data_IF_985267066435
#
_entry.id   IF_985267066435
#
_cell.length_a   1.000
_cell.length_b   1.000
_cell.length_c   1.000
_cell.angle_alpha   90.00
_cell.angle_beta   90.00
_cell.angle_gamma   90.00
#
_symmetry.space_group_name_H-M   'P 1'
#
loop_
_entity.id
_entity.type
_entity.pdbx_description
1 polymer ?
#
# COMPACT_ATOMS: atom_id res chain seq x y z
N UNK A 1 -9.97 19.79 -7.79
CA UNK A 1 -9.37 18.22 -6.95
C UNK A 1 -7.79 18.16 -7.87
N UNK A 2 -7.38 17.54 -6.95
CA UNK A 2 -5.86 16.90 -7.30
C UNK A 2 -5.61 16.06 -8.53
N UNK A 3 -5.33 16.13 -9.82
CA UNK A 3 -4.76 15.20 -10.61
C UNK A 3 -3.64 14.33 -10.36
N UNK A 4 -3.99 12.79 -9.92
CA UNK A 4 -3.06 12.35 -9.84
C UNK A 4 -2.46 11.70 -11.25
N UNK A 5 -1.32 10.81 -11.21
CA UNK A 5 -1.22 10.30 -12.48
C UNK A 5 -2.06 8.78 -13.03
N UNK A 6 -1.91 8.66 -13.90
CA UNK A 6 -2.63 7.39 -14.25
C UNK A 6 -1.88 6.37 -14.03
N UNK A 7 -2.66 5.18 -13.85
CA UNK A 7 -1.78 3.74 -13.58
C UNK A 7 -1.74 3.18 -12.30
N UNK A 8 -2.47 3.95 -11.35
CA UNK A 8 -1.95 4.10 -10.28
C UNK A 8 -0.63 4.48 -9.44
N UNK A 9 -0.14 5.96 -10.62
CA UNK A 9 1.09 6.13 -9.98
C UNK A 9 2.45 5.30 -10.51
N UNK A 10 2.46 4.25 -11.32
CA UNK A 10 3.09 3.01 -11.74
C UNK A 10 3.99 3.82 -12.77
N UNK A 11 5.12 3.98 -13.07
CA UNK A 11 6.50 4.55 -14.19
C UNK A 11 5.95 3.09 -14.99
N UNK A 12 5.43 3.38 -16.04
CA UNK A 12 5.28 2.23 -16.81
C UNK A 12 5.97 2.85 -18.35
N UNK A 13 6.75 1.81 -18.71
CA UNK A 13 7.29 0.73 -18.54
C UNK A 13 8.22 0.17 -17.51
N UNK A 14 8.04 -0.83 -16.86
CA UNK A 14 7.33 -1.98 -17.06
C UNK A 14 6.44 -2.34 -16.26
N UNK A 15 4.95 -3.29 -16.15
CA UNK A 15 4.25 -3.05 -15.81
C UNK A 15 4.81 -2.91 -13.80
N UNK A 16 3.64 -2.99 -12.85
CA UNK A 16 4.26 -3.14 -11.71
C UNK A 16 3.50 -4.66 -12.03
N UNK A 17 4.56 -5.48 -10.84
CA UNK A 17 4.59 -7.54 -10.37
C UNK A 17 3.71 -7.88 -9.59
N UNK A 18 2.91 -8.45 -9.62
CA UNK A 18 2.49 -9.21 -8.88
C UNK A 18 3.15 -9.83 -7.46
N UNK A 19 3.11 -9.71 -6.19
CA UNK A 19 3.65 -10.49 -5.55
C UNK A 19 2.99 -10.92 -4.15
N UNK A 20 3.76 -12.15 -3.77
CA UNK A 20 3.07 -12.01 -2.29
C UNK A 20 4.06 -11.56 -1.19
N UNK A 21 3.77 -10.62 0.00
CA UNK A 21 4.22 -9.76 0.37
C UNK A 21 4.74 -10.57 1.72
N UNK A 22 5.70 -11.33 2.18
CA UNK A 22 6.50 -12.03 2.79
C UNK A 22 6.41 -11.47 4.22
N UNK A 23 5.71 -12.42 5.30
CA UNK A 23 5.67 -12.09 6.99
C UNK A 23 7.19 -11.61 6.98
N UNK A 24 6.91 -10.42 7.71
CA UNK A 24 8.29 -9.89 8.40
C UNK A 24 8.57 -8.83 7.24
N UNK A 25 8.13 -8.51 6.36
CA UNK A 25 8.00 -7.20 5.26
C UNK A 25 7.92 -5.64 6.19
N UNK A 26 8.81 -5.01 5.90
CA UNK A 26 8.23 -3.41 6.83
C UNK A 26 7.96 -2.81 5.43
N UNK A 27 7.54 -1.68 5.70
CA UNK A 27 6.37 -0.85 5.28
C UNK A 27 6.26 0.44 5.74
N UNK A 28 6.49 1.44 4.98
CA UNK A 28 5.69 2.74 5.48
C UNK A 28 5.00 3.34 4.75
N UNK A 29 4.37 4.52 5.03
CA UNK A 29 3.62 5.64 4.07
C UNK A 29 3.54 7.15 5.29
N UNK A 30 2.82 8.12 4.02
CA UNK A 30 2.45 9.29 4.57
C UNK A 30 0.68 9.07 4.66
N UNK A 31 0.14 9.47 5.90
CA UNK A 31 -1.38 9.65 5.13
C UNK A 31 -2.28 8.75 6.27
N UNK A 32 -3.88 8.84 6.01
CA UNK A 32 -4.14 7.98 6.59
C UNK A 32 -4.55 6.73 6.28
N UNK A 33 -5.01 5.49 7.08
CA UNK A 33 -4.95 4.02 7.19
C UNK A 33 -6.06 3.74 6.24
N UNK A 34 -6.94 4.67 5.67
CA UNK A 34 -7.90 4.28 4.45
C UNK A 34 -7.51 3.84 3.63
N UNK A 35 -5.91 4.47 3.04
CA UNK A 35 -5.45 4.40 2.05
C UNK A 35 -4.81 3.17 1.55
N UNK A 36 -3.91 2.56 0.46
CA UNK A 36 -3.70 1.30 0.40
C UNK A 36 -2.14 1.09 -0.53
N UNK A 37 -1.98 1.93 -0.92
CA UNK A 37 -0.22 2.77 -0.86
C UNK A 37 0.79 2.75 -0.03
N UNK A 38 1.77 2.06 0.07
CA UNK A 38 2.95 1.91 1.17
C UNK A 38 4.35 1.56 0.49
N UNK A 39 5.06 1.95 0.95
CA UNK A 39 6.70 2.02 0.46
C UNK A 39 7.45 0.82 1.19
N UNK A 40 8.05 -0.13 0.46
CA UNK A 40 8.96 -1.41 1.22
C UNK A 40 10.35 -0.31 2.17
N UNK A 41 10.81 -0.66 2.90
CA UNK A 41 11.96 -0.38 3.55
C UNK A 41 12.69 -1.41 4.13
N UNK A 42 13.94 -1.39 4.64
CA UNK A 42 15.05 -2.34 5.56
C UNK A 42 15.49 -0.96 6.28
N UNK A 43 15.47 -1.90 7.96
CA UNK A 43 15.92 -0.62 8.68
C UNK A 43 17.54 -0.41 8.64
N UNK A 44 18.33 -1.42 8.18
CA UNK A 44 19.62 -1.13 8.09
C UNK A 44 19.72 0.11 6.84
N UNK A 45 18.95 0.22 5.79
CA UNK A 45 19.02 1.44 4.58
C UNK A 45 18.31 2.07 4.54
N UNK A 46 17.37 2.60 5.98
CA UNK A 46 16.73 3.27 6.02
C UNK A 46 15.01 3.16 5.12
N UNK A 47 14.72 4.03 5.20
CA UNK A 47 13.35 4.71 4.20
C UNK A 47 13.38 5.45 3.16
N UNK A 48 12.31 5.26 2.25
CA UNK A 48 12.88 5.97 1.07
C UNK A 48 12.80 7.67 1.61
N UNK A 49 13.12 8.44 0.66
CA UNK A 49 13.11 9.93 0.80
C UNK A 49 11.58 10.48 0.35
N UNK A 50 11.29 11.26 0.58
CA UNK A 50 9.61 12.17 0.86
C UNK A 50 9.29 12.47 -1.18
N UNK A 51 10.56 13.00 -1.32
CA UNK A 51 10.17 12.86 -3.05
C UNK A 51 10.53 12.06 -4.01
N UNK A 52 10.88 10.91 -3.67
CA UNK A 52 10.90 9.64 -4.45
C UNK A 52 9.52 9.16 -4.72
N UNK A 53 8.44 9.96 -3.42
CA UNK A 53 7.04 9.27 -3.68
C UNK A 53 6.25 9.71 -3.97
N UNK A 54 6.24 11.14 -4.93
CA UNK A 54 5.43 11.95 -5.70
C UNK A 54 4.17 11.91 -5.09
N UNK A 55 4.11 12.73 -4.35
CA UNK A 55 3.06 13.12 -2.87
C UNK A 55 2.41 14.41 -3.22
N UNK A 56 0.91 14.78 -3.74
CA UNK A 56 0.59 16.20 -3.79
C UNK A 56 0.60 16.88 -2.79
N UNK A 57 1.24 16.79 -1.64
CA UNK A 57 1.49 17.56 -0.51
C UNK A 57 2.63 17.73 -0.21
N UNK A 58 3.29 18.91 0.05
CA UNK A 58 4.33 19.56 0.83
C UNK A 58 5.03 18.61 1.75
N UNK A 59 6.73 18.50 1.58
CA UNK A 59 7.08 17.90 2.82
C UNK A 59 7.39 18.67 3.77
N UNK A 60 6.59 18.65 4.97
CA UNK A 60 6.28 19.79 5.97
C UNK A 60 5.97 19.03 7.56
N UNK A 61 5.70 19.90 8.54
CA UNK A 61 5.86 19.05 9.63
C UNK A 61 4.21 18.45 9.84
N UNK A 62 3.05 19.01 8.88
CA UNK A 62 1.80 18.24 9.23
C UNK A 62 2.20 17.33 8.72
N UNK A 63 2.47 17.16 7.06
CA UNK A 63 3.06 15.70 6.72
C UNK A 63 3.36 14.65 7.23
N UNK A 64 4.53 15.04 7.77
CA UNK A 64 5.16 14.42 8.87
C UNK A 64 4.85 13.28 10.18
N UNK A 65 3.55 14.55 10.45
CA UNK A 65 3.00 13.39 11.61
C UNK A 65 2.26 12.61 11.33
N UNK A 66 2.03 12.80 9.91
CA UNK A 66 0.81 11.34 9.34
C UNK A 66 2.10 10.22 8.87
N UNK A 67 3.01 9.85 9.24
CA UNK A 67 4.28 8.97 8.62
C UNK A 67 3.87 7.86 9.73
N UNK A 68 3.51 6.98 9.52
CA UNK A 68 3.54 5.65 9.62
C UNK A 68 4.56 4.37 9.63
N UNK A 69 4.60 3.08 10.27
CA UNK A 69 5.63 2.42 9.92
C UNK A 69 4.74 0.99 10.02
N UNK A 70 4.49 -0.09 9.27
CA UNK A 70 3.95 -1.21 9.60
C UNK A 70 5.28 -2.57 9.11
N UNK A 71 4.75 -3.13 10.07
CA UNK A 71 5.29 -4.84 9.93
C UNK A 71 4.50 -5.76 9.37
N UNK A 72 4.55 -7.15 8.20
CA UNK A 72 3.54 -7.89 7.76
C UNK A 72 3.62 -9.25 9.10
N UNK A 73 2.82 -9.52 9.42
CA UNK A 73 2.48 -10.55 10.63
C UNK A 73 2.54 -12.22 9.77
N UNK A 74 2.09 -12.19 8.49
CA UNK A 74 2.18 -13.17 8.01
C UNK A 74 2.05 -12.75 6.51
N UNK A 75 2.04 -13.75 5.66
CA UNK A 75 1.85 -13.61 4.06
C UNK A 75 0.85 -13.49 3.52
N UNK A 76 0.87 -12.12 2.50
CA UNK A 76 -0.13 -11.27 2.17
C UNK A 76 -0.51 -11.38 0.82
N UNK A 77 -1.44 -12.26 0.83
CA UNK A 77 -1.70 -12.70 -1.26
C UNK A 77 -3.55 -12.38 -0.97
N UNK A 78 -4.06 -12.43 -2.46
CA UNK A 78 -5.03 -12.82 -2.88
C UNK A 78 -6.01 -13.40 -1.85
N UNK A 79 -5.24 -14.70 -2.09
CA UNK A 79 -5.82 -16.09 -1.62
C UNK A 79 -6.02 -15.67 -0.06
N UNK A 80 -4.97 -15.33 1.07
CA UNK A 80 -4.96 -15.11 1.82
C UNK A 80 -5.60 -13.79 2.80
N UNK A 81 -5.95 -13.49 1.97
CA UNK A 81 -6.70 -12.29 2.36
C UNK A 81 -8.70 -12.60 2.20
N UNK A 82 -8.83 -12.93 1.11
CA UNK A 82 -9.90 -13.96 0.91
C UNK A 82 -10.13 -14.47 1.94
N UNK A 83 -9.36 -15.40 2.66
CA UNK A 83 -9.68 -16.59 3.83
C UNK A 83 -10.13 -15.79 5.18
N UNK A 84 -9.05 -15.15 5.20
CA UNK A 84 -9.47 -14.08 6.42
C UNK A 84 -10.30 -13.45 6.68
N UNK A 85 -11.07 -12.58 5.65
CA UNK A 85 -12.55 -12.17 5.52
C UNK A 85 -13.69 -13.04 5.88
N UNK A 86 -13.32 -14.25 4.66
CA UNK A 86 -14.24 -15.00 4.96
C UNK A 86 -14.57 -16.01 6.66
N UNK A 87 -13.01 -16.23 7.11
CA UNK A 87 -13.00 -16.64 8.35
C UNK A 87 -13.66 -15.32 9.16
N UNK A 88 -13.37 -13.96 9.32
CA UNK A 88 -13.81 -13.00 9.93
C UNK A 88 -15.38 -12.99 10.31
N UNK A 89 -16.02 -13.50 9.25
CA UNK A 89 -17.35 -13.06 9.62
C UNK A 89 -17.78 -11.91 9.26
N UNK A 90 -16.98 -10.81 8.65
CA UNK A 90 -17.33 -9.43 8.64
C UNK A 90 -18.36 -9.02 7.39
N UNK A 91 -19.30 -8.46 7.23
CA UNK A 91 -20.58 -9.12 6.25
C UNK A 91 -19.84 -7.68 5.15
N UNK A 92 -19.86 -6.84 5.65
CA UNK A 92 -19.05 -5.62 5.24
C UNK A 92 -17.86 -5.43 4.25
N UNK A 93 -16.58 -6.45 4.84
CA UNK A 93 -15.41 -6.90 4.12
C UNK A 93 -16.07 -7.93 3.40
N UNK A 94 -16.82 -9.04 3.67
CA UNK A 94 -17.33 -9.46 2.58
C UNK A 94 -17.91 -9.34 1.35
N UNK A 95 -18.53 -8.53 1.21
CA UNK A 95 -19.48 -7.66 0.30
C UNK A 95 -18.06 -6.84 -0.70
N UNK A 96 -17.44 -6.07 0.12
CA UNK A 96 -16.43 -5.14 -0.63
C UNK A 96 -15.37 -5.93 -1.25
N UNK A 97 -15.08 -7.04 -0.58
CA UNK A 97 -14.17 -8.00 -1.40
C UNK A 97 -15.17 -8.56 -2.65
N UNK A 98 -16.28 -8.62 -2.64
CA UNK A 98 -17.41 -9.45 -4.03
C UNK A 98 -17.03 -7.92 -4.70
N UNK A 99 -17.39 -6.82 -4.58
CA UNK A 99 -17.57 -5.69 -5.44
C UNK A 99 -16.17 -5.55 -5.95
N UNK A 100 -14.90 -5.82 -5.24
CA UNK A 100 -13.64 -5.73 -5.83
C UNK A 100 -13.06 -6.32 -7.13
N UNK A 101 -13.96 -7.74 -6.49
CA UNK A 101 -13.52 -8.84 -7.50
C UNK A 101 -14.87 -8.32 -9.29
N UNK A 102 -15.80 -8.61 -8.93
CA UNK A 102 -16.78 -7.65 -9.60
C UNK A 102 -16.50 -6.63 -11.39
N UNK A 103 -15.75 -5.95 -10.03
CA UNK A 103 -14.82 -4.82 -10.73
C UNK A 103 -13.03 -5.03 -11.19
N UNK A 104 -12.45 -6.67 -11.39
CA UNK A 104 -11.26 -6.87 -11.39
C UNK A 104 -10.30 -5.76 -10.69
N UNK A 105 -10.58 -5.69 -9.56
CA UNK A 105 -10.22 -4.82 -8.86
C UNK A 105 -8.94 -5.38 -7.67
N UNK A 106 -9.93 -6.34 -7.32
CA UNK A 106 -9.31 -7.37 -6.33
C UNK A 106 -7.92 -8.20 -6.73
N UNK A 107 -6.77 -7.85 -5.71
CA UNK A 107 -5.38 -8.64 -6.51
C UNK A 107 -4.70 -8.68 -5.41
N UNK A 108 -3.46 -9.54 -5.79
CA UNK A 108 -2.50 -9.75 -4.69
C UNK A 108 -1.44 -8.61 -4.91
N UNK A 109 -0.71 -8.19 -3.61
CA UNK A 109 0.05 -6.99 -3.58
C UNK A 109 0.67 -7.15 -5.09
N UNK A 110 1.40 -5.62 -5.48
CA UNK A 110 1.37 -5.21 -6.78
C UNK A 110 2.67 -4.28 -6.46
N UNK A 111 3.61 -4.38 -6.78
CA UNK A 111 4.93 -3.55 -6.85
C UNK A 111 5.76 -3.18 -8.02
N UNK A 112 6.06 -1.58 -7.99
CA UNK A 112 6.30 -1.23 -9.26
C UNK A 112 7.10 -0.10 -8.73
N UNK A 113 7.79 0.71 -9.76
CA UNK A 113 8.25 1.80 -9.77
C UNK A 113 7.13 2.92 -9.44
N UNK A 114 7.79 4.11 -8.70
CA UNK A 114 6.68 5.40 -8.73
C UNK A 114 7.12 6.16 -9.76
N UNK A 115 5.85 6.75 -10.87
CA UNK A 115 6.27 7.31 -11.48
C UNK A 115 6.56 9.68 -11.34
N UNK A 116 7.15 10.09 -11.55
CA UNK A 116 7.56 11.10 -11.58
C UNK A 116 6.03 12.18 -11.22
N UNK A 117 5.89 12.84 -10.65
CA UNK A 117 4.28 13.75 -10.57
C UNK A 117 4.79 14.43 -9.43
N UNK A 118 3.76 15.54 -9.13
CA UNK A 118 3.77 16.95 -8.37
C UNK A 118 5.53 17.10 -8.18
N UNK A 119 6.00 17.61 -9.19
CA UNK A 119 7.09 18.09 -9.74
C UNK A 119 8.33 17.52 -8.48
N UNK A 120 8.23 16.56 -8.36
CA UNK A 120 9.10 15.42 -7.49
C UNK A 120 9.62 14.07 -8.59
N UNK A 121 10.29 13.76 -8.03
CA UNK A 121 11.72 12.96 -9.29
C UNK A 121 10.74 11.47 -9.33
N UNK A 122 9.59 10.93 -8.47
CA UNK A 122 9.34 9.74 -7.84
C UNK A 122 10.69 8.81 -8.30
N UNK A 123 10.18 7.65 -8.71
CA UNK A 123 11.51 6.33 -9.49
C UNK A 123 11.65 5.39 -7.66
N UNK A 124 11.13 6.07 -6.98
CA UNK A 124 10.58 5.36 -5.56
C UNK A 124 9.96 4.28 -6.08
N UNK A 125 10.22 2.96 -5.03
CA UNK A 125 9.41 1.36 -4.87
C UNK A 125 8.24 1.92 -4.10
N UNK A 126 6.71 1.46 -4.79
CA UNK A 126 5.33 1.28 -3.97
C UNK A 126 4.73 0.40 -3.92
N UNK A 127 4.39 -0.35 -3.20
CA UNK A 127 3.40 -1.41 -3.13
C UNK A 127 1.59 -1.08 -2.98
N UNK A 128 1.11 -1.37 -3.89
CA UNK A 128 -0.49 -1.26 -4.01
C UNK A 128 -1.07 -2.64 -3.19
N UNK A 129 -1.56 -2.57 -2.14
CA UNK A 129 -2.29 -3.78 -0.69
C UNK A 129 -3.32 -3.55 -2.03
N UNK A 130 -3.94 -5.20 -1.12
CA UNK A 130 -5.67 -5.71 -2.13
C UNK A 130 -6.69 -4.60 -1.38
N UNK A 131 -6.13 -4.26 -0.30
CA UNK A 131 -7.29 -3.39 0.70
C UNK A 131 -6.53 -2.28 1.45
N UNK A 132 -7.35 -1.96 1.90
CA UNK A 132 -6.54 -0.31 2.92
C UNK A 132 -5.33 -1.38 4.09
N UNK A 133 -4.81 -0.33 4.39
CA UNK A 133 -4.27 -0.20 5.53
C UNK A 133 -4.72 -1.16 6.96
N UNK A 134 -5.81 -0.24 6.85
CA UNK A 134 -6.42 -0.40 7.52
C UNK A 134 -7.44 -1.58 8.44
N UNK A 135 -8.22 -2.14 7.29
CA UNK A 135 -8.77 -3.50 6.82
C UNK A 135 -7.82 -4.87 7.19
N UNK A 136 -6.37 -4.61 6.63
CA UNK A 136 -5.18 -5.46 6.58
C UNK A 136 -5.09 -5.22 8.43
N UNK A 137 -4.87 -4.46 9.12
CA UNK A 137 -4.82 -4.31 10.58
C UNK A 137 -6.02 -5.06 11.47
N UNK A 138 -7.22 -4.85 10.96
CA UNK A 138 -8.09 -5.51 11.26
C UNK A 138 -8.30 -7.08 11.23
N UNK A 139 -7.50 -7.63 10.27
CA UNK A 139 -7.41 -8.92 10.02
C UNK A 139 -5.89 -9.41 10.32
N UNK A 140 -5.19 -8.67 11.29
CA UNK A 140 -4.26 -9.11 11.60
C UNK A 140 -3.24 -9.58 10.72
N UNK A 141 -2.77 -8.91 9.34
CA UNK A 141 -2.04 -9.14 8.59
C UNK A 141 -0.71 -8.55 8.62
N UNK A 142 -0.81 -7.27 9.72
CA UNK A 142 0.03 -5.97 9.65
C UNK A 142 0.07 -5.82 11.28
N UNK A 143 0.79 -5.31 11.40
CA UNK A 143 0.72 -4.27 12.63
C UNK A 143 1.70 -3.06 12.57
N UNK A 144 1.19 -2.01 12.95
CA UNK A 144 2.23 -0.08 13.17
C UNK A 144 2.95 -0.79 14.52
N UNK A 145 3.95 -0.36 13.80
CA UNK A 145 5.35 -0.58 14.15
C UNK A 145 6.05 1.06 14.90
N UNK A 146 6.40 1.85 15.86
CA UNK A 146 7.25 2.54 16.35
C UNK A 146 7.77 3.14 15.22
#
# INVERSE_FOLDING_TARGET
KIKYPDDDGYKIPPKPREITLKKGMKLDRYGDNLGSFVCPFKEKKGVMPYEKRSLPYENNEAMQKTYKRYEALEDINMESVERKIKMSGNDKLIEKIKELKEKNKFHSPKIGKISPHFDQEGKGTQIKLPISVENLMQLDFIKQIP
#
